data_IF_037455726437
#
_entry.id   IF_037455726437
#
_cell.length_a   1.000
_cell.length_b   1.000
_cell.length_c   1.000
_cell.angle_alpha   90.00
_cell.angle_beta   90.00
_cell.angle_gamma   90.00
#
_symmetry.space_group_name_H-M   'P 1'
#
loop_
_entity.id
_entity.type
_entity.pdbx_description
1 polymer ?
#
# COMPACT_ATOMS: atom_id res chain seq x y z
N UNK A 1 23.44 -6.33 12.79
CA UNK A 1 23.76 -5.02 12.31
C UNK A 1 22.67 -4.53 11.33
N UNK A 2 22.56 -5.00 10.23
CA UNK A 2 21.33 -4.31 9.66
C UNK A 2 20.44 -3.43 10.24
N UNK A 3 19.30 -5.03 10.93
CA UNK A 3 18.27 -4.49 11.86
C UNK A 3 18.34 -3.54 13.19
N UNK A 4 19.85 -3.80 13.47
CA UNK A 4 19.86 -2.36 14.61
C UNK A 4 19.91 -0.98 14.10
N UNK A 5 20.00 -0.71 13.05
CA UNK A 5 20.06 0.73 12.28
C UNK A 5 18.42 1.16 12.77
N UNK A 6 18.80 2.40 13.82
CA UNK A 6 17.13 3.54 13.65
C UNK A 6 16.43 3.61 12.70
N UNK A 7 16.68 3.78 12.00
CA UNK A 7 16.02 4.29 10.40
C UNK A 7 15.04 2.60 9.71
N UNK A 8 15.92 1.72 9.89
CA UNK A 8 15.57 0.42 9.25
C UNK A 8 14.09 0.22 10.32
N UNK A 9 14.67 -0.27 11.54
CA UNK A 9 13.67 -0.37 12.55
C UNK A 9 12.52 0.63 12.80
N UNK A 10 12.57 1.84 12.30
CA UNK A 10 11.60 2.99 11.92
C UNK A 10 10.75 2.50 10.91
N UNK A 11 11.41 2.36 9.62
CA UNK A 11 10.61 2.27 8.46
C UNK A 11 10.08 0.57 8.60
N UNK A 12 10.72 -0.51 8.49
CA UNK A 12 10.19 -1.76 9.44
C UNK A 12 8.72 -1.79 10.09
N UNK A 13 8.88 -1.12 10.91
CA UNK A 13 7.87 -1.13 12.42
C UNK A 13 6.46 -0.02 11.23
N UNK A 14 6.78 1.00 10.25
CA UNK A 14 6.26 1.65 9.40
C UNK A 14 5.36 0.52 8.52
N UNK A 15 6.09 -0.46 8.30
CA UNK A 15 5.76 -1.00 6.94
C UNK A 15 4.53 -2.45 7.67
N UNK A 16 4.77 -2.67 8.74
CA UNK A 16 3.88 -3.62 9.68
C UNK A 16 3.12 -2.52 9.77
N UNK A 17 2.80 -1.60 10.46
CA UNK A 17 1.79 -1.01 10.59
C UNK A 17 0.55 -0.83 9.80
N UNK A 18 1.36 -0.09 8.65
CA UNK A 18 0.51 -0.35 7.32
C UNK A 18 0.37 -1.78 6.86
N UNK A 19 0.38 -2.74 6.91
CA UNK A 19 0.49 -4.06 6.69
C UNK A 19 -1.05 -4.62 7.76
N UNK A 20 -0.83 -4.50 9.40
CA UNK A 20 -2.23 -4.42 9.89
C UNK A 20 -3.20 -3.41 10.00
N UNK A 21 -2.96 -2.11 9.73
CA UNK A 21 -4.15 -1.52 9.26
C UNK A 21 -4.65 -1.81 7.72
N UNK A 22 -4.36 -2.23 7.03
CA UNK A 22 -4.56 -3.16 5.67
C UNK A 22 -5.65 -4.62 5.88
N UNK A 23 -4.94 -5.24 6.97
CA UNK A 23 -5.97 -6.15 7.03
C UNK A 23 -6.68 -6.05 7.95
N UNK A 24 -6.73 -4.75 8.91
CA UNK A 24 -7.92 -4.34 9.65
C UNK A 24 -8.97 -4.05 8.85
N UNK A 25 -8.82 -3.05 8.34
CA UNK A 25 -9.93 -2.72 7.29
C UNK A 25 -10.40 -3.42 6.25
N UNK A 26 -9.48 -4.44 5.80
CA UNK A 26 -10.23 -5.88 4.80
C UNK A 26 -10.72 -6.53 5.59
N UNK A 27 -10.85 -6.80 7.00
CA UNK A 27 -11.79 -7.67 7.89
C UNK A 27 -13.05 -6.76 8.13
N UNK A 28 -13.10 -5.17 8.59
CA UNK A 28 -14.18 -4.64 8.70
C UNK A 28 -14.93 -4.90 7.38
N UNK A 29 -14.15 -4.56 6.66
CA UNK A 29 -15.17 -4.95 4.61
C UNK A 29 -16.03 -6.34 4.55
N UNK A 30 -15.27 -7.64 5.05
CA UNK A 30 -15.38 -8.81 4.95
C UNK A 30 -16.59 -8.89 5.79
N UNK A 31 -16.77 -8.37 7.16
CA UNK A 31 -17.18 -9.29 8.19
C UNK A 31 -18.81 -7.99 8.19
N UNK A 32 -19.14 -7.57 7.41
CA UNK A 32 -20.57 -7.12 6.84
C UNK A 32 -21.39 -7.70 6.01
N UNK A 33 -20.88 -8.86 5.37
CA UNK A 33 -21.61 -9.81 4.76
C UNK A 33 -22.26 -9.55 3.22
N UNK A 34 -23.40 -8.97 3.08
CA UNK A 34 -23.62 -8.92 1.95
C UNK A 34 -24.02 -7.16 1.62
N UNK A 35 -24.09 -6.48 3.18
CA UNK A 35 -24.20 -5.00 3.08
C UNK A 35 -23.03 -4.28 3.23
N UNK A 36 -22.44 -4.57 2.16
CA UNK A 36 -20.65 -4.00 1.60
C UNK A 36 -21.00 -2.57 1.85
N UNK A 37 -20.30 -1.30 2.17
CA UNK A 37 -20.40 0.06 1.99
C UNK A 37 -19.22 0.32 1.19
N UNK A 38 -19.89 0.72 0.08
CA UNK A 38 -19.35 0.79 -0.95
C UNK A 38 -17.64 2.34 -0.63
N UNK A 39 -18.13 3.10 0.38
CA UNK A 39 -17.05 3.84 0.52
C UNK A 39 -16.31 3.61 1.66
N UNK A 40 -16.54 2.40 2.47
CA UNK A 40 -15.56 1.36 3.08
C UNK A 40 -14.03 0.95 2.63
N UNK A 41 -15.13 -0.41 1.51
CA UNK A 41 -14.38 -0.84 0.21
C UNK A 41 -13.30 -0.07 -0.59
N UNK A 42 -13.84 1.37 -0.88
CA UNK A 42 -13.18 2.35 -1.73
C UNK A 42 -12.06 2.78 -1.60
N UNK A 43 -12.10 3.33 0.47
CA UNK A 43 -11.13 3.53 1.33
C UNK A 43 -10.35 2.58 1.78
N UNK A 44 -10.70 1.73 1.74
CA UNK A 44 -9.95 0.06 1.75
C UNK A 44 -8.87 -0.04 0.77
N UNK A 45 -9.54 0.59 -0.37
CA UNK A 45 -8.50 -0.17 -1.96
C UNK A 45 -7.85 1.02 -2.04
N UNK A 46 -7.74 1.98 -1.54
CA UNK A 46 -7.01 3.14 -1.93
C UNK A 46 -5.78 3.48 -1.07
N UNK A 47 -6.41 3.39 0.15
CA UNK A 47 -5.26 2.77 0.87
C UNK A 47 -3.57 1.76 0.98
N UNK A 48 -4.80 0.61 0.61
CA UNK A 48 -3.73 -0.64 0.07
C UNK A 48 -3.31 -0.14 -1.12
N UNK A 49 -3.62 -0.11 -2.13
CA UNK A 49 -3.02 0.48 -3.28
C UNK A 49 -1.73 1.52 -3.28
N UNK A 50 -1.75 2.76 -2.30
CA UNK A 50 -1.40 3.48 -2.55
C UNK A 50 0.01 3.31 -0.89
N UNK A 51 -0.08 3.07 -0.19
CA UNK A 51 0.66 2.26 0.87
C UNK A 51 1.76 1.35 0.05
N UNK A 52 1.28 0.25 -0.29
CA UNK A 52 2.20 -0.54 -1.63
C UNK A 52 2.83 0.01 -2.17
N UNK A 53 2.64 1.13 -2.56
CA UNK A 53 3.67 1.79 -3.76
C UNK A 53 4.69 2.68 -3.17
N UNK A 54 4.08 2.74 -1.11
CA UNK A 54 5.15 3.59 -0.81
C UNK A 54 6.13 2.67 -0.02
N UNK A 55 5.61 1.74 0.12
CA UNK A 55 6.26 0.22 0.81
C UNK A 55 7.84 -0.20 -0.02
N UNK A 56 6.96 -0.07 -1.06
CA UNK A 56 8.18 -0.42 -2.38
C UNK A 56 9.56 0.12 -2.28
N UNK A 57 8.77 1.68 -2.31
CA UNK A 57 10.62 2.77 -2.02
C UNK A 57 11.15 2.67 -0.96
N UNK A 58 10.44 2.59 0.28
CA UNK A 58 11.00 2.44 1.50
C UNK A 58 11.75 1.21 1.91
N UNK A 59 10.94 -0.01 0.98
CA UNK A 59 12.20 -0.85 1.53
C UNK A 59 13.67 -0.39 0.16
N UNK A 60 12.96 -0.29 -1.20
CA UNK A 60 14.62 -0.22 -2.01
C UNK A 60 15.64 0.76 -1.17
N UNK A 61 15.70 1.93 -0.38
CA UNK A 61 15.87 2.89 0.71
C UNK A 61 16.53 2.17 1.19
N UNK A 62 15.86 1.32 2.21
CA UNK A 62 17.10 0.33 3.04
C UNK A 62 17.77 -0.27 1.92
N UNK A 63 17.77 -1.32 1.36
CA UNK A 63 18.37 -2.05 0.63
C UNK A 63 19.59 -1.59 -0.07
N UNK A 64 19.71 0.05 -0.89
CA UNK A 64 20.25 0.93 -1.06
C UNK A 64 21.28 0.87 -0.52
N UNK A 65 21.07 1.37 0.52
CA UNK A 65 21.47 2.50 1.72
C UNK A 65 22.69 0.99 2.55
N UNK A 66 22.12 -0.20 2.61
CA UNK A 66 22.95 -0.94 4.09
C UNK A 66 22.83 -2.82 3.14
N UNK A 67 22.25 -2.75 1.75
CA UNK A 67 22.25 -3.88 1.41
C UNK A 67 23.62 -3.79 0.83
N UNK A 68 24.21 -5.14 0.23
CA UNK A 68 25.89 -5.70 -0.23
C UNK A 68 24.89 -6.20 -1.27
N UNK A 69 24.98 -5.33 -2.69
CA UNK A 69 24.90 -6.00 -3.90
C UNK A 69 25.51 -6.71 -4.85
N UNK A 70 26.68 -6.99 -3.86
CA UNK A 70 28.14 -8.42 -4.66
C UNK A 70 26.87 -9.48 -3.87
N UNK A 71 26.86 -9.31 -3.09
CA UNK A 71 26.00 -10.88 -2.15
C UNK A 71 25.01 -10.69 -3.23
N UNK A 72 24.59 -12.09 -4.01
CA UNK A 72 23.88 -12.78 -4.48
C UNK A 72 22.62 -12.98 -4.14
N UNK A 73 21.92 -13.49 -3.11
CA UNK A 73 20.82 -12.83 -2.39
C UNK A 73 20.01 -11.59 -2.20
N UNK A 74 21.37 -10.29 -2.02
CA UNK A 74 20.45 -8.98 -1.97
C UNK A 74 20.56 -8.64 -3.46
N UNK A 75 21.29 -9.00 -4.46
CA UNK A 75 20.82 -9.25 -6.09
C UNK A 75 19.77 -8.81 -6.66
N UNK A 76 19.13 -10.70 -6.28
CA UNK A 76 17.86 -11.76 -6.44
C UNK A 76 17.08 -10.44 -5.54
N UNK A 77 16.94 -9.89 -4.32
CA UNK A 77 16.02 -9.29 -3.75
C UNK A 77 15.64 -8.13 -4.70
N UNK A 78 16.77 -7.53 -4.72
CA UNK A 78 16.78 -6.19 -5.61
C UNK A 78 15.70 -6.21 -7.35
N UNK A 79 16.39 -7.16 -7.41
CA UNK A 79 15.27 -8.00 -9.32
C UNK A 79 14.22 -8.14 -8.52
N UNK A 80 14.09 -8.49 -7.60
CA UNK A 80 12.47 -8.80 -7.33
C UNK A 80 12.04 -7.82 -6.60
N UNK A 81 12.25 -7.07 -6.33
CA UNK A 81 11.46 -5.92 -5.73
C UNK A 81 11.37 -4.91 -6.90
N UNK A 82 11.85 -4.69 -7.87
CA UNK A 82 12.08 -3.94 -8.98
C UNK A 82 10.77 -4.49 -9.45
N UNK A 83 10.64 -6.04 -9.83
CA UNK A 83 9.62 -6.52 -11.25
C UNK A 83 8.16 -6.26 -9.72
N UNK A 84 8.16 -7.08 -8.67
CA UNK A 84 7.03 -5.98 -7.91
C UNK A 84 6.38 -4.99 -8.11
N UNK A 85 7.36 -3.80 -7.71
CA UNK A 85 6.66 -2.45 -7.50
C UNK A 85 6.20 -1.68 -8.96
N UNK A 86 6.99 -2.72 -10.40
CA UNK A 86 6.57 -2.23 -11.77
C UNK A 86 5.24 -2.79 -11.54
N UNK A 87 4.87 -4.36 -11.26
CA UNK A 87 3.47 -5.04 -11.71
C UNK A 87 2.44 -4.39 -10.62
N UNK A 88 2.63 -3.60 -9.39
CA UNK A 88 2.14 -3.18 -8.84
C UNK A 88 1.49 -1.50 -9.18
N UNK A 89 2.03 -1.39 -10.01
CA UNK A 89 1.65 -0.47 -10.51
C UNK A 89 -0.07 -0.19 -10.81
N UNK A 90 -0.37 -1.70 -11.83
CA UNK A 90 -1.50 -1.62 -12.21
C UNK A 90 -2.89 -1.28 -11.24
N UNK A 91 -2.60 -1.98 -10.00
CA UNK A 91 -3.70 -1.84 -9.14
C UNK A 91 -3.74 -0.60 -8.42
N UNK A 92 -3.26 0.30 -8.97
CA UNK A 92 -3.67 1.84 -8.21
C UNK A 92 -4.92 2.41 -9.61
N UNK A 93 -5.01 2.36 -10.64
CA UNK A 93 -6.10 2.14 -11.73
C UNK A 93 -6.66 1.07 -12.12
N UNK A 94 -6.44 0.28 -11.89
CA UNK A 94 -7.31 -1.44 -12.24
C UNK A 94 -8.19 -1.55 -10.79
N UNK A 95 -9.69 -2.45 -11.42
CA UNK A 95 -10.40 -2.50 -10.40
C UNK A 95 -11.22 -0.91 -9.88
N UNK A 96 -11.16 0.12 -10.68
CA UNK A 96 -11.52 1.57 -10.35
C UNK A 96 -10.50 2.24 -9.83
N UNK A 97 -10.23 2.95 -10.72
CA UNK A 97 -9.27 4.31 -10.59
C UNK A 97 -9.02 5.36 -8.79
N UNK A 98 -7.80 5.33 -7.87
CA UNK A 98 -7.71 5.80 -6.98
C UNK A 98 -8.61 7.12 -7.11
N UNK A 99 -8.57 7.88 -8.05
CA UNK A 99 -9.32 9.56 -8.19
C UNK A 99 -11.08 8.97 -8.35
N UNK A 100 -11.24 8.40 -8.67
CA UNK A 100 -12.79 7.91 -8.98
C UNK A 100 -13.11 7.26 -7.11
N UNK A 101 -12.31 6.29 -7.10
CA UNK A 101 -12.64 5.85 -5.08
C UNK A 101 -12.64 7.09 -4.38
N UNK A 102 -11.72 7.78 -4.54
CA UNK A 102 -12.03 9.07 -3.40
C UNK A 102 -13.24 9.76 -3.70
N UNK A 103 -13.74 10.38 -5.08
CA UNK A 103 -15.10 10.72 -5.12
C UNK A 103 -15.91 9.69 -4.64
N UNK A 104 -15.92 8.33 -4.81
CA UNK A 104 -16.92 7.36 -4.05
C UNK A 104 -16.94 7.50 -2.45
N UNK A 105 -15.81 7.90 -2.03
CA UNK A 105 -15.50 8.16 -0.41
C UNK A 105 -16.04 9.34 0.04
N UNK A 106 -16.00 10.67 -0.74
CA UNK A 106 -16.70 11.59 -0.53
C UNK A 106 -18.23 11.64 -0.56
N UNK A 107 -18.67 10.69 -1.52
CA UNK A 107 -19.91 11.57 -1.64
C UNK A 107 -20.76 10.07 -1.06
N UNK A 108 -20.45 8.92 -1.48
CA UNK A 108 -21.46 7.56 -0.38
C UNK A 108 -20.73 7.96 1.14
N UNK A 109 -19.41 8.05 1.56
CA UNK A 109 -18.89 8.08 2.71
C UNK A 109 -19.54 9.11 3.86
N UNK A 110 -19.39 10.67 2.78
CA UNK A 110 -19.27 11.56 3.62
C UNK A 110 -20.31 12.86 3.33
N UNK A 111 -21.26 12.31 2.06
CA UNK A 111 -22.57 12.94 1.81
C UNK A 111 -21.97 14.35 1.26
N UNK A 112 -20.77 14.33 0.46
CA UNK A 112 -20.21 15.82 -0.08
C UNK A 112 -21.20 15.40 -1.62
N UNK A 113 -21.16 16.93 -2.12
CA UNK A 113 -21.53 16.84 -3.82
C UNK A 113 -20.89 16.54 -4.94
N UNK A 114 -21.09 15.61 -5.55
CA UNK A 114 -20.05 15.10 -6.81
C UNK A 114 -19.26 16.85 -7.68
N UNK A 115 -18.35 15.97 -7.53
CA UNK A 115 -17.84 17.48 -8.34
C UNK A 115 -17.99 17.58 -9.68
N UNK A 116 -18.17 18.87 -9.56
CA UNK A 116 -18.31 19.53 -11.45
C UNK A 116 -17.04 18.71 -12.16
N UNK A 117 -17.63 18.13 -13.86
CA UNK A 117 -16.39 16.95 -14.24
C UNK A 117 -16.63 18.09 -15.51
#
# INVERSE_FOLDING_TARGET
VIGEHTDVRRTLAQIDAYVRINELLNWQVASTGEAISMADAAATKVFSTERLQSVGRMIDEIVGRFGDLSAEATADLVNWLDVQQKRNAVITFGGGVNEVMRDMIATAGLGLPRAKR
#
